data_IF_368887873248
#
_entry.id   IF_368887873248
#
_cell.length_a   1.000
_cell.length_b   1.000
_cell.length_c   1.000
_cell.angle_alpha   90.00
_cell.angle_beta   90.00
_cell.angle_gamma   90.00
#
_symmetry.space_group_name_H-M   'P 1'
#
loop_
_entity.id
_entity.type
_entity.pdbx_description
1 polymer ?
#
# COMPACT_ATOMS: atom_id res chain seq x y z
N UNK A 1 17.11 -13.00 5.16
CA UNK A 1 16.58 -12.02 5.31
C UNK A 1 17.72 -10.65 5.43
N UNK A 2 17.11 -10.02 3.78
CA UNK A 2 17.69 -8.75 4.34
C UNK A 2 17.44 -8.00 5.35
N UNK A 3 18.40 -7.25 5.68
CA UNK A 3 18.18 -7.14 7.35
C UNK A 3 17.49 -5.47 7.40
N UNK A 4 16.30 -5.34 7.13
CA UNK A 4 14.96 -3.97 7.32
C UNK A 4 15.96 -3.23 7.32
N UNK A 5 16.73 -3.01 8.93
CA UNK A 5 17.61 -1.78 8.98
C UNK A 5 18.24 -1.39 8.15
N UNK A 6 19.45 -2.10 7.73
CA UNK A 6 20.76 -1.86 6.35
C UNK A 6 19.56 -1.46 6.13
N UNK A 7 18.21 -1.96 4.94
CA UNK A 7 18.13 -1.16 3.73
C UNK A 7 17.52 0.29 4.33
N UNK A 8 16.57 0.62 5.20
CA UNK A 8 16.15 1.65 5.94
C UNK A 8 16.98 2.66 6.11
N UNK A 9 17.83 1.98 6.65
CA UNK A 9 19.20 3.13 6.72
C UNK A 9 20.11 3.68 5.20
N UNK A 10 20.22 2.28 4.31
CA UNK A 10 20.76 3.08 2.63
C UNK A 10 19.77 3.86 2.16
N UNK A 11 18.51 3.58 2.18
CA UNK A 11 18.05 4.70 1.81
C UNK A 11 18.08 6.19 2.14
N UNK A 12 18.27 6.32 3.63
CA UNK A 12 18.01 7.33 4.06
C UNK A 12 19.18 8.23 3.96
N UNK A 13 20.65 7.27 3.74
CA UNK A 13 21.69 7.88 2.87
C UNK A 13 21.73 8.78 2.13
N UNK A 14 20.65 8.22 1.00
CA UNK A 14 20.26 8.69 -0.38
C UNK A 14 19.84 10.11 -0.47
N UNK A 15 19.33 10.82 0.88
CA UNK A 15 18.45 12.14 1.29
C UNK A 15 19.57 13.10 1.88
N UNK A 16 19.47 14.46 1.46
CA UNK A 16 20.15 15.11 1.96
C UNK A 16 19.93 15.57 3.05
N UNK A 17 20.44 15.87 4.25
CA UNK A 17 20.56 16.23 5.95
C UNK A 17 19.97 17.32 6.28
N UNK A 18 19.94 18.58 4.97
CA UNK A 18 19.22 19.38 5.32
C UNK A 18 17.43 19.09 5.37
N UNK A 19 17.28 18.11 4.53
CA UNK A 19 15.72 17.82 3.86
C UNK A 19 15.24 16.84 4.70
N UNK A 20 15.98 16.38 5.26
CA UNK A 20 15.93 14.96 6.16
C UNK A 20 15.41 15.10 7.63
N UNK A 21 14.35 14.69 8.26
CA UNK A 21 13.89 14.65 9.47
C UNK A 21 13.99 13.95 10.37
N UNK A 22 13.83 13.04 11.27
CA UNK A 22 14.24 11.83 12.12
C UNK A 22 13.20 12.14 13.44
N UNK A 23 12.31 12.65 13.61
CA UNK A 23 11.68 12.33 15.11
C UNK A 23 11.50 11.39 15.81
N UNK A 24 11.27 10.15 15.30
CA UNK A 24 12.14 8.91 15.78
C UNK A 24 13.07 8.13 14.63
N UNK A 25 13.86 6.81 15.85
CA UNK A 25 14.47 6.10 15.12
C UNK A 25 13.89 5.64 13.87
N UNK A 26 12.56 4.73 13.57
CA UNK A 26 11.92 4.26 12.60
C UNK A 26 11.05 4.89 11.89
N UNK A 27 10.98 6.32 12.39
CA UNK A 27 10.43 7.10 11.11
C UNK A 27 11.22 8.53 10.74
N UNK A 28 11.27 8.84 9.30
CA UNK A 28 11.63 9.64 8.64
C UNK A 28 10.51 10.83 7.57
N UNK A 29 10.76 11.26 7.73
CA UNK A 29 9.81 12.99 6.85
C UNK A 29 11.18 13.38 5.94
N UNK A 30 11.19 13.57 4.83
CA UNK A 30 11.55 13.64 3.79
C UNK A 30 10.64 15.42 3.17
N UNK A 31 11.43 16.40 3.04
CA UNK A 31 11.02 17.54 2.61
C UNK A 31 11.48 17.93 1.32
N UNK A 32 10.41 17.47 0.21
CA UNK A 32 10.77 18.52 -1.65
C UNK A 32 9.71 17.60 -2.26
N UNK A 33 9.95 17.28 -3.44
CA UNK A 33 9.03 17.01 -5.04
C UNK A 33 9.25 15.49 -4.53
N UNK A 34 8.01 14.83 -4.51
CA UNK A 34 8.06 13.41 -4.07
C UNK A 34 8.24 12.61 -5.68
N UNK A 35 8.20 13.18 -6.67
CA UNK A 35 8.86 12.31 -7.67
C UNK A 35 10.08 12.35 -7.93
N UNK A 36 10.75 13.37 -7.50
CA UNK A 36 12.24 13.70 -7.43
C UNK A 36 12.93 13.24 -5.87
N UNK A 37 12.25 12.55 -5.16
CA UNK A 37 12.76 12.47 -3.77
C UNK A 37 13.00 10.74 -4.49
N UNK A 38 11.80 10.14 -4.76
CA UNK A 38 11.85 8.62 -5.03
C UNK A 38 12.51 7.89 -6.03
N UNK A 39 13.52 9.20 -7.05
CA UNK A 39 14.57 8.87 -8.09
C UNK A 39 15.46 8.23 -6.66
N UNK A 40 15.90 8.84 -5.50
CA UNK A 40 16.66 8.31 -4.43
C UNK A 40 16.58 6.89 -3.72
N UNK A 41 15.12 6.41 -4.16
CA UNK A 41 14.86 5.03 -3.60
C UNK A 41 15.51 4.12 -4.44
N UNK A 42 16.07 3.13 -3.36
CA UNK A 42 16.49 1.91 -4.78
C UNK A 42 15.50 1.25 -5.08
N UNK A 43 15.74 0.48 -6.13
CA UNK A 43 14.52 -0.43 -6.56
C UNK A 43 14.37 -1.52 -5.59
N UNK A 44 13.09 -2.11 -5.73
CA UNK A 44 13.01 -2.88 -4.62
C UNK A 44 12.54 -2.62 -3.20
N UNK A 45 12.56 -1.66 -2.92
CA UNK A 45 12.98 -1.61 -1.87
C UNK A 45 11.88 -1.40 -0.19
N UNK A 46 10.77 -0.88 -0.89
CA UNK A 46 9.49 -0.53 -0.63
C UNK A 46 8.57 -1.91 -0.40
N UNK A 47 8.15 -1.70 1.24
CA UNK A 47 7.59 -3.10 1.15
C UNK A 47 5.68 -2.47 1.09
N UNK A 48 5.28 -1.23 1.72
CA UNK A 48 3.79 -0.82 1.28
C UNK A 48 4.24 0.73 1.06
N UNK A 49 3.20 1.07 -0.06
CA UNK A 49 3.05 2.14 -0.53
C UNK A 49 1.36 2.89 0.22
N UNK A 50 0.91 3.80 1.46
CA UNK A 50 0.15 3.99 1.55
C UNK A 50 -0.40 5.38 1.37
N UNK A 51 -0.75 6.05 0.63
CA UNK A 51 -0.64 7.31 -0.04
C UNK A 51 -2.25 8.37 -0.38
N UNK A 52 -2.10 9.65 0.21
CA UNK A 52 -3.41 10.05 -0.40
C UNK A 52 -3.00 11.56 -1.33
N UNK A 53 -2.82 11.19 -2.58
CA UNK A 53 -2.09 12.55 -3.81
C UNK A 53 -3.40 13.40 -3.37
N UNK A 54 -3.28 14.71 -3.51
CA UNK A 54 -4.79 15.64 -4.43
C UNK A 54 -5.56 14.97 -5.25
N UNK A 55 -6.96 15.64 -5.13
CA UNK A 55 -7.59 14.88 -5.90
C UNK A 55 -8.24 15.37 -7.02
N UNK A 56 -7.57 16.66 -7.36
CA UNK A 56 -7.88 17.52 -8.70
C UNK A 56 -9.37 17.88 -8.57
N UNK A 57 -10.50 16.76 -8.37
CA UNK A 57 -11.78 17.01 -8.48
C UNK A 57 -12.10 17.77 -7.24
N UNK A 58 -11.73 18.13 -6.29
CA UNK A 58 -12.02 18.47 -5.13
C UNK A 58 -12.16 20.64 -5.17
N UNK A 59 -11.35 20.51 -6.27
CA UNK A 59 -10.88 22.26 -6.15
C UNK A 59 -10.88 23.10 -4.83
N UNK A 60 -10.49 22.55 -3.52
CA UNK A 60 -9.84 22.78 -2.89
C UNK A 60 -8.86 23.69 -2.74
N UNK A 61 -8.48 25.36 -2.61
CA UNK A 61 -7.82 26.41 -2.74
C UNK A 61 -6.55 26.25 -1.44
N UNK A 62 -6.97 25.32 -0.41
CA UNK A 62 -6.12 24.93 0.86
C UNK A 62 -5.46 23.75 0.92
N UNK A 63 -5.66 23.01 0.09
CA UNK A 63 -4.64 21.93 -0.49
C UNK A 63 -3.49 22.01 -1.37
N UNK A 64 -2.51 22.31 -1.60
CA UNK A 64 -1.26 21.95 -2.53
C UNK A 64 -2.02 21.15 -3.71
N UNK A 65 -1.54 21.56 -5.03
CA UNK A 65 -1.84 20.35 -5.89
C UNK A 65 -3.47 20.21 -6.55
N UNK A 66 -4.48 20.39 -5.42
CA UNK A 66 -5.57 20.10 -6.01
C UNK A 66 -6.48 21.38 -7.01
N UNK A 67 -5.82 22.32 -7.42
CA UNK A 67 -5.99 23.50 -8.47
C UNK A 67 -4.88 23.37 -9.13
N UNK A 68 -3.77 23.14 -9.18
CA UNK A 68 -2.80 22.59 -10.23
C UNK A 68 -2.67 22.51 -11.31
N UNK A 69 -3.64 21.54 -11.57
CA UNK A 69 -3.49 21.07 -12.91
C UNK A 69 -5.62 21.55 -13.73
N UNK A 70 -5.36 22.03 -14.52
CA UNK A 70 -6.73 22.64 -15.54
C UNK A 70 -7.22 21.67 -16.37
N UNK A 71 -6.69 20.64 -16.62
CA UNK A 71 -7.03 19.19 -17.72
C UNK A 71 -6.70 18.16 -16.75
N UNK A 72 -7.89 17.62 -16.78
CA UNK A 72 -8.15 16.35 -16.15
C UNK A 72 -7.09 15.07 -16.57
N UNK A 73 -6.48 15.21 -17.82
CA UNK A 73 -5.60 14.51 -18.30
C UNK A 73 -4.09 14.89 -17.65
N UNK A 74 -3.70 16.05 -17.73
CA UNK A 74 -2.49 16.67 -17.19
C UNK A 74 -2.07 15.65 -15.91
N UNK A 75 -3.27 15.79 -15.29
CA UNK A 75 -3.56 15.22 -14.14
C UNK A 75 -2.94 13.87 -13.69
N UNK A 76 -3.82 13.34 -14.71
CA UNK A 76 -3.47 11.67 -14.41
C UNK A 76 -2.46 11.37 -15.31
N UNK A 77 -1.64 11.95 -15.95
CA UNK A 77 -0.34 12.03 -16.69
C UNK A 77 0.82 12.02 -15.56
N UNK A 78 0.41 12.71 -14.53
CA UNK A 78 1.46 13.26 -13.73
C UNK A 78 1.17 12.42 -12.64
N UNK A 79 -0.18 11.57 -12.28
CA UNK A 79 -0.51 10.76 -11.72
C UNK A 79 0.55 9.24 -12.23
N UNK A 80 0.40 8.93 -13.77
CA UNK A 80 1.02 8.08 -14.21
C UNK A 80 2.77 7.85 -13.95
N UNK A 81 3.26 9.21 -13.94
CA UNK A 81 4.82 9.44 -13.23
C UNK A 81 4.95 8.70 -11.51
N UNK A 82 4.03 8.99 -11.14
CA UNK A 82 4.11 8.29 -9.80
C UNK A 82 3.60 6.95 -9.63
N UNK A 83 3.16 6.42 -10.61
CA UNK A 83 2.58 4.83 -10.97
C UNK A 83 4.23 4.05 -11.34
N UNK A 84 4.71 4.82 -12.22
CA UNK A 84 6.15 4.23 -12.75
C UNK A 84 6.88 4.26 -11.63
N UNK A 85 7.32 5.04 -11.09
CA UNK A 85 8.49 5.49 -9.81
C UNK A 85 7.75 4.33 -8.56
N UNK A 86 6.40 4.16 -7.96
CA UNK A 86 5.81 3.23 -7.10
C UNK A 86 6.30 1.58 -7.84
N UNK A 87 6.17 1.70 -8.64
CA UNK A 87 6.39 0.22 -9.07
C UNK A 87 7.96 -0.09 -9.66
N UNK A 88 8.91 0.79 -9.56
CA UNK A 88 10.45 0.77 -9.46
C UNK A 88 10.64 0.19 -8.12
N UNK A 89 9.96 1.25 -7.26
CA UNK A 89 10.64 1.02 -5.77
C UNK A 89 10.17 0.05 -4.66
N UNK A 90 8.99 -0.42 -5.49
CA UNK A 90 8.16 -1.17 -4.77
C UNK A 90 8.82 -2.90 -4.68
N UNK A 91 8.59 -3.28 -3.54
CA UNK A 91 9.45 -4.58 -3.60
C UNK A 91 8.25 -5.85 -4.41
N UNK A 92 8.46 -6.84 -5.13
CA UNK A 92 8.05 -7.63 -5.89
C UNK A 92 6.78 -8.07 -5.37
N UNK A 93 6.89 -8.14 -4.42
CA UNK A 93 5.38 -8.75 -3.01
C UNK A 93 4.71 -7.53 -2.54
N UNK A 94 4.80 -6.32 -2.73
CA UNK A 94 4.85 -5.30 -2.33
C UNK A 94 3.12 -4.85 -2.73
N UNK A 95 2.69 -4.09 -1.94
CA UNK A 95 1.14 -3.57 -2.16
C UNK A 95 0.96 -1.86 -2.13
N UNK A 96 0.39 -1.30 -2.85
CA UNK A 96 0.12 -0.28 -2.47
C UNK A 96 -1.36 0.18 -2.60
N UNK A 97 -2.03 1.55 -1.40
CA UNK A 97 -3.09 1.91 -1.24
C UNK A 97 -3.10 3.13 -1.38
N UNK A 98 -3.86 3.70 -2.70
CA UNK A 98 -3.92 4.97 -3.32
C UNK A 98 -5.46 5.64 -3.00
N UNK A 99 -5.23 6.36 -2.28
CA UNK A 99 -6.50 7.53 -2.01
C UNK A 99 -7.39 8.38 -2.95
N UNK A 100 -8.47 8.06 -3.43
CA UNK A 100 -8.77 8.86 -4.12
C UNK A 100 -10.42 9.33 -4.11
N UNK A 101 -10.55 10.55 -5.19
CA UNK A 101 -12.06 10.59 -5.34
C UNK A 101 -12.80 9.89 -5.62
N UNK A 102 -14.48 9.22 -5.42
CA UNK A 102 -15.19 8.83 -6.42
C UNK A 102 -15.23 9.20 -7.90
N UNK A 103 -14.99 10.44 -8.30
CA UNK A 103 -15.02 11.00 -10.18
C UNK A 103 -13.75 10.62 -10.19
N UNK A 104 -12.41 10.72 -9.67
CA UNK A 104 -11.52 10.03 -10.62
C UNK A 104 -11.30 8.70 -10.17
N UNK A 105 -12.01 7.56 -9.57
CA UNK A 105 -11.23 6.21 -9.69
C UNK A 105 -11.19 5.81 -10.79
N UNK A 106 -12.19 5.40 -11.47
CA UNK A 106 -12.01 5.21 -13.05
C UNK A 106 -11.07 5.16 -13.88
N UNK A 107 -10.34 6.52 -14.06
CA UNK A 107 -9.64 7.24 -14.51
C UNK A 107 -8.46 6.99 -14.36
N UNK A 108 -7.90 6.92 -13.01
CA UNK A 108 -7.06 6.42 -12.32
C UNK A 108 -6.55 5.31 -12.40
N UNK A 109 -7.34 4.43 -12.18
CA UNK A 109 -7.93 3.20 -12.43
C UNK A 109 -7.40 1.95 -13.74
N UNK A 110 -7.72 2.93 -14.63
CA UNK A 110 -7.14 2.88 -16.28
C UNK A 110 -5.59 2.90 -16.48
N UNK A 111 -5.38 4.07 -15.71
CA UNK A 111 -3.87 3.99 -15.57
C UNK A 111 -2.86 3.31 -14.89
N UNK A 112 -3.32 3.24 -13.64
CA UNK A 112 -2.76 2.24 -12.71
C UNK A 112 -2.79 0.75 -13.47
N UNK A 113 -3.79 0.36 -13.62
CA UNK A 113 -3.63 -0.95 -14.69
C UNK A 113 -2.81 -1.36 -15.54
N UNK A 114 -2.26 -0.49 -16.29
CA UNK A 114 -1.16 -0.74 -17.09
C UNK A 114 0.43 -1.25 -16.53
N UNK A 115 0.73 -0.72 -14.92
CA UNK A 115 1.72 -1.31 -14.25
C UNK A 115 1.01 -2.40 -12.97
N UNK A 116 -0.18 -2.32 -12.51
CA UNK A 116 -0.52 -3.06 -11.61
C UNK A 116 -1.96 -3.90 -11.88
N UNK A 117 -1.80 -4.93 -10.85
CA UNK A 117 -3.16 -5.67 -10.83
C UNK A 117 -3.84 -4.91 -9.54
N UNK A 118 -5.17 -4.41 -10.40
CA UNK A 118 -5.99 -3.89 -9.28
C UNK A 118 -6.35 -4.85 -8.43
N UNK A 119 -6.43 -4.69 -7.45
CA UNK A 119 -6.81 -6.33 -6.28
C UNK A 119 -8.20 -5.92 -5.44
N UNK A 120 -8.55 -4.46 -4.88
CA UNK A 120 -10.06 -4.54 -5.35
C UNK A 120 -9.76 -2.75 -4.86
N UNK A 121 -11.28 -1.98 -5.13
CA UNK A 121 -11.38 -0.65 -4.55
C UNK A 121 -12.36 -0.59 -3.81
N UNK A 122 -12.15 0.02 -2.30
CA UNK A 122 -11.96 0.07 -1.31
C UNK A 122 -13.15 1.19 -0.92
N UNK A 123 -14.44 1.17 -0.36
CA UNK A 123 -14.94 2.40 -0.28
C UNK A 123 -15.11 2.78 1.04
N UNK A 124 -14.31 3.99 1.47
CA UNK A 124 -14.23 4.62 2.83
C UNK A 124 -15.76 5.27 2.69
N UNK A 125 -16.26 4.85 3.91
CA UNK A 125 -17.48 5.67 4.51
C UNK A 125 -17.55 6.66 4.96
N UNK A 126 -17.89 7.27 5.19
CA UNK A 126 -17.93 8.70 6.41
C UNK A 126 -19.11 8.65 6.89
N UNK A 127 -19.38 8.10 8.30
CA UNK A 127 -20.24 8.01 8.79
C UNK A 127 -21.12 9.06 9.46
N UNK A 128 -22.02 9.04 9.19
CA UNK A 128 -23.34 10.36 9.33
C UNK A 128 -23.77 10.58 10.74
N UNK A 129 -22.38 10.66 11.67
CA UNK A 129 -23.01 10.79 12.98
C UNK A 129 -22.89 12.20 13.16
N UNK A 130 -24.26 12.81 14.36
CA UNK A 130 -24.08 13.68 15.04
C UNK A 130 -23.05 14.22 15.56
N UNK A 131 -22.38 15.80 14.71
CA UNK A 131 -21.44 16.62 15.36
C UNK A 131 -20.07 16.28 14.14
N UNK A 132 -20.19 15.43 13.59
CA UNK A 132 -19.32 15.38 12.75
C UNK A 132 -19.64 15.98 11.05
N UNK A 133 -20.88 16.12 11.04
CA UNK A 133 -21.94 16.97 10.08
C UNK A 133 -21.76 18.67 10.05
N UNK A 134 -20.83 19.15 10.91
CA UNK A 134 -20.96 20.35 10.84
C UNK A 134 -21.72 21.39 10.04
N UNK A 135 -21.59 21.12 8.29
CA UNK A 135 -22.16 22.00 7.52
C UNK A 135 -22.91 21.24 7.19
N UNK A 136 -23.30 20.23 6.68
CA UNK A 136 -24.18 19.16 6.17
C UNK A 136 -25.55 19.57 6.21
N UNK A 137 -25.40 19.78 8.22
CA UNK A 137 -26.83 20.28 8.82
C UNK A 137 -27.20 21.60 8.15
N UNK A 138 -26.28 22.20 7.43
CA UNK A 138 -27.16 23.76 6.70
C UNK A 138 -27.07 23.71 5.51
N UNK A 139 -26.85 22.62 4.74
CA UNK A 139 -27.02 22.21 3.53
C UNK A 139 -28.44 22.32 2.94
N UNK A 140 -29.19 22.92 2.22
CA UNK A 140 -30.43 23.10 1.60
C UNK A 140 -30.63 21.62 0.37
N UNK A 141 -31.09 20.43 1.22
CA UNK A 141 -31.16 19.34 -0.08
C UNK A 141 -31.83 19.52 -1.07
N UNK A 142 -32.65 20.12 -1.32
CA UNK A 142 -33.40 20.57 -2.21
C UNK A 142 -32.50 21.52 -3.38
N UNK A 143 -31.32 21.71 -2.84
CA UNK A 143 -30.86 22.87 -3.78
C UNK A 143 -29.64 21.82 -4.30
N UNK A 144 -29.66 20.03 -4.18
CA UNK A 144 -28.75 19.59 -4.52
C UNK A 144 -28.86 19.51 -6.07
N UNK A 145 -27.95 19.19 -6.60
CA UNK A 145 -28.04 18.62 -8.21
C UNK A 145 -27.41 17.10 -8.80
N UNK A 146 -26.75 17.20 -7.53
CA UNK A 146 -25.97 15.35 -7.70
C UNK A 146 -26.39 14.52 -6.06
N UNK A 147 -25.67 13.14 -5.77
CA UNK A 147 -25.46 12.96 -4.89
C UNK A 147 -24.51 13.35 -4.15
N UNK A 148 -24.73 14.29 -3.08
CA UNK A 148 -23.29 14.75 -2.14
C UNK A 148 -22.29 13.38 -1.72
N UNK A 149 -21.11 13.59 -1.74
CA UNK A 149 -20.17 12.29 -1.60
C UNK A 149 -19.66 12.30 -0.17
N UNK A 150 -20.41 11.28 0.12
CA UNK A 150 -19.92 10.83 1.55
C UNK A 150 -19.30 9.69 1.20
N UNK A 151 -18.14 9.53 0.33
CA UNK A 151 -17.20 8.53 0.58
C UNK A 151 -16.04 8.86 0.11
N UNK A 152 -14.92 8.14 0.37
CA UNK A 152 -13.90 8.20 -0.85
C UNK A 152 -13.08 6.71 -1.09
N UNK A 153 -12.54 6.92 -2.07
CA UNK A 153 -12.26 6.11 -3.25
C UNK A 153 -10.60 5.36 -2.12
N UNK A 154 -9.92 3.79 -2.00
CA UNK A 154 -9.13 3.81 -1.86
C UNK A 154 -8.75 2.61 -3.03
N UNK A 155 -7.95 2.62 -3.61
CA UNK A 155 -7.34 1.79 -5.07
C UNK A 155 -6.30 1.17 -4.49
N UNK A 156 -6.83 -0.64 -3.97
CA UNK A 156 -5.74 -1.46 -3.33
C UNK A 156 -5.54 -2.42 -4.32
N UNK A 157 -3.91 -2.21 -4.78
CA UNK A 157 -3.14 -3.26 -6.22
C UNK A 157 -1.85 -3.43 -5.62
N UNK A 158 -1.37 -4.30 -6.84
CA UNK A 158 -0.10 -4.78 -6.22
C UNK A 158 0.72 -4.74 -7.34
N UNK A 159 1.72 -4.96 -7.77
CA UNK A 159 2.72 -5.16 -9.30
C UNK A 159 2.11 -6.15 -10.45
N UNK A 160 1.98 -5.91 -11.59
CA UNK A 160 1.48 -6.66 -12.48
C UNK A 160 2.82 -7.62 -12.89
N UNK A 161 2.16 -8.69 -12.86
CA UNK A 161 3.02 -9.85 -13.31
C UNK A 161 2.67 -10.74 -14.60
N UNK A 162 2.55 -10.70 -15.62
CA UNK A 162 2.31 -11.12 -16.99
C UNK A 162 0.19 -10.28 -17.39
N UNK A 163 -0.30 -11.12 -18.33
CA UNK A 163 -1.01 -10.50 -19.12
C UNK A 163 -2.55 -10.40 -18.52
N UNK A 164 -2.61 -11.60 -17.10
CA UNK A 164 -3.89 -12.25 -16.83
C UNK A 164 -3.83 -11.50 -15.66
N UNK A 165 -5.05 -10.84 -14.53
CA UNK A 165 -5.72 -10.06 -13.85
C UNK A 165 -4.89 -10.79 -12.40
N UNK A 166 -4.33 -12.65 -12.31
CA UNK A 166 -4.86 -12.83 -11.19
C UNK A 166 -2.97 -13.54 -10.99
N UNK A 167 -2.06 -12.95 -12.02
CA UNK A 167 -0.61 -13.27 -11.93
C UNK A 167 -0.26 -12.46 -10.88
N UNK A 168 0.20 -13.64 -9.40
CA UNK A 168 1.18 -12.88 -8.72
C UNK A 168 2.66 -13.25 -8.93
N UNK A 169 3.79 -12.17 -8.23
CA UNK A 169 4.92 -12.86 -8.07
C UNK A 169 5.15 -14.00 -7.75
N UNK A 170 4.65 -14.43 -6.62
CA UNK A 170 5.08 -16.22 -6.27
C UNK A 170 4.48 -17.09 -7.13
N UNK A 171 3.49 -16.69 -7.76
CA UNK A 171 2.70 -17.55 -8.99
C UNK A 171 3.15 -17.91 -9.89
N UNK A 172 4.18 -17.02 -10.52
CA UNK A 172 5.36 -16.90 -11.86
C UNK A 172 6.21 -17.57 -11.22
N UNK A 173 6.53 -17.25 -10.14
CA UNK A 173 8.03 -18.00 -9.81
C UNK A 173 7.68 -19.46 -9.19
N UNK A 174 6.67 -20.04 -8.51
CA UNK A 174 6.45 -21.41 -8.67
C UNK A 174 5.86 -22.25 -9.86
N UNK A 175 5.62 -21.62 -10.77
CA UNK A 175 5.16 -22.08 -12.14
C UNK A 175 6.54 -21.94 -13.22
N UNK A 176 7.41 -21.06 -12.76
CA UNK A 176 9.26 -21.65 -13.16
C UNK A 176 9.99 -22.47 -12.22
N UNK A 177 9.68 -22.15 -11.35
CA UNK A 177 10.31 -23.68 -10.56
C UNK A 177 9.91 -25.21 -10.90
N UNK A 178 8.65 -25.29 -10.59
CA UNK A 178 7.90 -26.39 -11.33
C UNK A 178 8.29 -27.15 -12.00
N UNK A 179 8.90 -25.61 -13.35
CA UNK A 179 8.78 -26.32 -14.53
C UNK A 179 10.47 -26.72 -14.83
N UNK A 180 10.85 -26.42 -14.15
CA UNK A 180 12.39 -26.48 -14.05
C UNK A 180 13.20 -27.41 -13.41
N UNK A 181 12.34 -28.59 -12.56
CA UNK A 181 12.68 -29.55 -11.90
C UNK A 181 11.09 -30.46 -11.99
N UNK A 182 10.85 -29.79 -13.39
CA UNK A 182 9.37 -30.95 -14.21
C UNK A 182 8.45 -31.74 -13.06
N UNK A 183 8.18 -31.04 -11.84
CA UNK A 183 6.96 -31.98 -10.83
C UNK A 183 5.96 -30.67 -11.49
N UNK A 184 4.51 -32.22 -11.26
CA UNK A 184 2.99 -31.44 -11.97
C UNK A 184 2.68 -30.87 -10.70
N UNK A 185 1.48 -29.80 -10.94
CA UNK A 185 0.65 -29.30 -10.11
C UNK A 185 0.23 -30.21 -9.08
N UNK A 186 -0.25 -31.21 -9.40
CA UNK A 186 -0.84 -32.65 -8.98
C UNK A 186 -0.19 -33.19 -8.17
N UNK A 187 1.02 -33.52 -8.50
CA UNK A 187 2.09 -34.12 -7.73
C UNK A 187 2.29 -33.40 -6.40
N UNK A 188 2.59 -31.84 -6.82
CA UNK A 188 3.26 -30.79 -5.76
C UNK A 188 2.00 -30.01 -4.30
N UNK A 189 0.70 -30.70 -5.00
CA UNK A 189 -0.56 -30.35 -4.63
C UNK A 189 -0.73 -31.81 -3.32
N UNK A 190 -0.47 -32.83 -3.80
CA UNK A 190 -0.14 -33.80 -2.39
C UNK A 190 0.74 -33.58 -1.85
N UNK A 191 1.89 -33.49 -2.45
CA UNK A 191 3.45 -33.53 -1.24
C UNK A 191 3.05 -32.27 -0.03
N UNK A 192 2.25 -31.04 -0.47
CA UNK A 192 1.55 -30.52 0.50
C UNK A 192 0.53 -30.35 1.74
N UNK A 193 -0.14 -31.29 1.12
CA UNK A 193 -1.54 -31.56 1.97
C UNK A 193 -2.47 -30.61 1.72
N UNK A 194 -2.07 -29.74 0.50
CA UNK A 194 -3.31 -28.40 0.01
C UNK A 194 -4.31 -28.99 -0.72
N UNK A 195 -5.55 -30.00 -0.22
CA UNK A 195 -6.44 -30.58 -0.98
C UNK A 195 -7.61 -29.20 -1.53
N UNK A 196 -7.24 -28.85 -2.74
CA UNK A 196 -8.32 -28.37 -3.09
C UNK A 196 -9.25 -29.59 -4.08
N UNK A 197 -10.38 -28.70 -4.79
CA UNK A 197 -11.08 -29.34 -6.02
C UNK A 197 -10.00 -30.80 -6.75
N UNK A 198 -9.70 -31.59 -6.77
CA UNK A 198 -8.67 -32.18 -6.95
C UNK A 198 -8.82 -32.53 -9.01
N UNK A 199 -9.86 -31.78 -9.26
CA UNK A 199 -9.86 -31.89 -11.04
C UNK A 199 -9.26 -30.88 -11.85
N UNK A 200 -8.57 -29.46 -11.10
CA UNK A 200 -7.93 -28.71 -11.87
C UNK A 200 -6.75 -28.12 -11.46
N UNK A 201 -6.01 -29.23 -10.89
CA UNK A 201 -4.41 -28.95 -10.50
C UNK A 201 -4.32 -28.32 -8.50
N UNK A 202 -5.76 -28.26 -8.32
CA UNK A 202 -5.77 -27.68 -6.29
C UNK A 202 -5.01 -26.75 -6.40
N UNK A 203 -4.70 -26.94 -5.15
CA UNK A 203 -3.76 -25.59 -4.19
C UNK A 203 -3.04 -25.12 -5.44
N UNK A 204 -2.10 -25.78 -5.74
CA UNK A 204 -0.95 -25.04 -6.35
C UNK A 204 -1.38 -24.24 -7.92
N UNK A 205 -2.53 -24.55 -8.50
CA UNK A 205 -3.35 -24.24 -9.38
C UNK A 205 -3.97 -22.74 -9.21
N UNK A 206 -4.25 -22.47 -7.86
CA UNK A 206 -4.94 -21.18 -7.48
C UNK A 206 -3.44 -20.50 -7.21
N UNK A 207 -2.47 -20.73 -6.40
CA UNK A 207 -1.42 -20.31 -6.23
C UNK A 207 -0.64 -19.55 -7.34
N UNK A 208 -0.13 -20.68 -8.66
CA UNK A 208 0.13 -20.19 -9.48
C UNK A 208 -0.83 -18.81 -10.49
N UNK A 209 -2.25 -19.17 -10.32
CA UNK A 209 -2.68 -17.72 -11.05
C UNK A 209 -2.95 -16.87 -9.85
N UNK A 210 -2.39 -16.76 -8.52
CA UNK A 210 -2.73 -15.36 -7.72
C UNK A 210 -3.65 -15.21 -6.91
N UNK A 211 -4.74 -16.77 -7.01
CA UNK A 211 -6.28 -16.38 -6.63
C UNK A 211 -5.93 -16.49 -5.13
N UNK A 212 -4.73 -17.01 -4.52
CA UNK A 212 -5.03 -17.34 -3.14
C UNK A 212 -3.39 -17.40 -2.71
N UNK A 213 -2.85 -17.63 -1.82
CA UNK A 213 -1.30 -17.80 -1.22
C UNK A 213 -1.27 -19.04 -0.48
N UNK A 214 -0.28 -19.46 -0.37
CA UNK A 214 -0.01 -20.81 0.64
C UNK A 214 0.65 -20.18 1.88
N UNK A 215 0.23 -21.04 3.10
CA UNK A 215 0.52 -20.63 4.44
C UNK A 215 1.80 -20.62 4.64
N UNK A 216 2.47 -20.42 5.77
CA UNK A 216 4.02 -20.68 5.64
C UNK A 216 4.44 -22.19 5.33
N UNK A 217 3.61 -22.56 6.47
CA UNK A 217 3.63 -24.64 6.12
C UNK A 217 3.75 -24.88 5.12
N UNK A 218 2.55 -24.40 4.18
CA UNK A 218 2.37 -25.33 2.55
C UNK A 218 3.83 -24.77 2.03
N UNK A 219 4.21 -23.20 2.47
CA UNK A 219 5.53 -23.04 1.32
C UNK A 219 6.62 -23.73 1.96
N UNK A 220 6.85 -24.05 3.07
CA UNK A 220 7.81 -24.72 3.37
C UNK A 220 8.02 -26.21 3.05
N UNK A 221 6.65 -26.68 2.73
CA UNK A 221 6.67 -28.51 1.56
C UNK A 221 6.72 -27.69 0.83
N UNK A 222 6.64 -26.82 0.15
CA UNK A 222 6.61 -26.66 -1.80
C UNK A 222 8.40 -26.80 -1.97
N UNK A 223 8.84 -25.60 -0.70
CA UNK A 223 10.25 -25.25 -1.00
C UNK A 223 11.33 -26.89 -0.79
N UNK A 224 10.82 -27.50 -0.03
CA UNK A 224 11.52 -29.06 0.42
C UNK A 224 10.91 -30.14 -0.79
N UNK A 225 9.98 -30.12 -1.38
CA UNK A 225 10.10 -30.76 -2.40
C UNK A 225 10.15 -30.41 -3.49
N UNK A 226 10.60 -29.07 -4.09
CA UNK A 226 11.48 -28.44 -4.92
C UNK A 226 12.88 -28.32 -4.92
N UNK A 227 13.52 -28.98 -3.34
CA UNK A 227 14.81 -29.13 -3.24
C UNK A 227 15.48 -29.94 -3.50
N UNK A 228 14.43 -30.89 -3.02
CA UNK A 228 15.04 -32.50 -3.51
C UNK A 228 15.32 -33.27 -4.58
N UNK A 229 14.24 -31.98 -6.22
CA UNK A 229 14.49 -32.45 -7.15
C UNK A 229 15.37 -31.09 -8.06
N UNK A 230 15.86 -30.41 -7.42
CA UNK A 230 16.87 -29.18 -7.86
C UNK A 230 18.32 -29.89 -7.90
N UNK A 231 18.32 -31.29 -8.23
CA UNK A 231 19.68 -31.69 -7.43
C UNK A 231 20.73 -30.82 -8.63
N UNK A 232 20.62 -29.90 -9.49
CA UNK A 232 22.05 -29.44 -9.97
C UNK A 232 22.14 -27.51 -8.83
N UNK A 233 20.84 -27.56 -8.12
CA UNK A 233 21.01 -25.82 -7.07
C UNK A 233 20.57 -24.84 -8.21
N UNK A 234 19.87 -24.92 -9.01
CA UNK A 234 19.37 -24.42 -9.93
C UNK A 234 18.72 -23.18 -9.45
N UNK A 235 18.30 -23.45 -8.26
CA UNK A 235 17.24 -22.46 -7.67
C UNK A 235 17.43 -21.57 -6.52
N UNK A 236 17.47 -20.43 -6.26
CA UNK A 236 17.45 -19.86 -5.34
C UNK A 236 15.83 -19.89 -4.97
N UNK A 237 16.13 -20.07 -3.39
CA UNK A 237 14.62 -20.14 -2.96
C UNK A 237 14.22 -18.89 -1.63
N UNK A 238 13.86 -18.14 -1.62
CA UNK A 238 13.62 -16.64 -1.02
C UNK A 238 12.92 -17.40 0.49
N UNK A 239 13.45 -16.72 1.77
CA UNK A 239 12.50 -16.64 2.82
C UNK A 239 10.40 -16.38 2.21
N UNK A 240 9.67 -16.63 3.38
CA UNK A 240 8.30 -16.51 3.27
C UNK A 240 8.41 -15.13 2.96
N UNK A 241 8.13 -14.03 3.77
CA UNK A 241 8.29 -12.80 3.54
C UNK A 241 8.95 -12.19 2.42
N UNK A 242 9.69 -12.47 1.62
CA UNK A 242 10.62 -11.85 0.89
C UNK A 242 9.59 -12.12 -0.63
N UNK A 243 8.94 -13.22 -0.74
CA UNK A 243 8.26 -13.78 -1.74
C UNK A 243 6.52 -13.99 -1.63
N UNK A 244 5.97 -13.86 -0.86
CA UNK A 244 4.60 -13.63 -0.45
C UNK A 244 4.59 -12.45 -0.20
N UNK A 245 3.29 -11.82 -0.74
CA UNK A 245 2.82 -10.91 -0.66
C UNK A 245 1.75 -10.78 0.95
N UNK A 246 2.26 -9.84 1.55
CA UNK A 246 1.27 -9.86 3.03
C UNK A 246 -0.05 -9.76 2.83
N UNK A 247 -1.18 -10.28 3.23
CA UNK A 247 -1.98 -10.03 3.36
C UNK A 247 -2.67 -10.99 4.57
N UNK A 248 -3.20 -10.01 5.55
CA UNK A 248 -3.79 -11.01 6.84
C UNK A 248 -4.92 -9.96 7.58
N UNK A 249 -5.71 -10.76 7.49
CA UNK A 249 -7.06 -9.67 8.30
C UNK A 249 -7.33 -10.92 9.56
N UNK A 250 -7.48 -10.19 11.15
CA UNK A 250 -7.83 -10.62 12.05
C UNK A 250 -9.48 -10.33 12.37
N UNK A 251 -9.76 -11.08 13.35
CA UNK A 251 -11.37 -10.54 13.25
C UNK A 251 -11.64 -8.95 13.98
N UNK A 252 -10.52 -8.14 14.26
CA UNK A 252 -10.71 -6.70 14.54
C UNK A 252 -10.83 -5.83 13.71
N UNK A 253 -10.59 -6.32 11.91
CA UNK A 253 -10.14 -5.63 11.42
C UNK A 253 -11.73 -5.56 10.18
N UNK A 254 -11.61 -4.12 10.39
CA UNK A 254 -12.61 -4.21 8.24
C UNK A 254 -11.92 -5.23 7.41
N UNK A 255 -12.44 -6.41 7.09
CA UNK A 255 -12.28 -7.38 6.39
C UNK A 255 -13.07 -7.10 4.74
N UNK A 256 -13.84 -6.29 4.61
CA UNK A 256 -14.78 -6.04 3.32
C UNK A 256 -14.53 -4.90 2.33
N UNK A 257 -14.66 -5.02 1.37
CA UNK A 257 -14.34 -3.24 0.23
C UNK A 257 -14.91 -2.40 0.79
N UNK A 258 -15.86 -2.29 1.70
CA UNK A 258 -16.63 -1.38 2.63
C UNK A 258 -15.88 -0.81 3.78
N UNK A 259 -15.62 -0.18 3.82
CA UNK A 259 -14.60 0.35 5.60
C UNK A 259 -15.34 1.46 5.90
N UNK A 260 -16.05 1.14 7.58
CA UNK A 260 -16.37 2.20 8.14
C UNK A 260 -15.37 2.78 9.18
N UNK A 261 -14.73 4.04 8.92
CA UNK A 261 -14.14 4.62 9.93
C UNK A 261 -14.48 6.13 9.61
N UNK A 262 -14.50 7.08 10.85
CA UNK A 262 -14.69 8.05 11.47
C UNK A 262 -14.14 8.75 11.10
N UNK A 263 -14.33 10.11 10.28
CA UNK A 263 -13.33 11.63 10.41
C UNK A 263 -12.74 11.78 11.06
N UNK A 264 -11.62 12.41 10.54
CA UNK A 264 -10.66 12.90 12.20
C UNK A 264 -11.68 14.55 12.26
N UNK A 265 -12.27 14.26 13.62
CA UNK A 265 -12.37 15.60 14.23
C UNK A 265 -11.59 16.98 14.05
N UNK A 266 -12.37 17.66 14.04
CA UNK A 266 -11.98 19.59 13.54
C UNK A 266 -10.85 19.25 14.72
N UNK A 267 -9.76 20.35 14.81
CA UNK A 267 -8.98 20.51 15.74
C UNK A 267 -7.95 21.74 15.77
N UNK A 268 -7.49 22.66 16.08
CA UNK A 268 -6.44 23.74 15.73
C UNK A 268 -5.29 22.77 14.65
N UNK A 269 -5.15 23.47 14.18
CA UNK A 269 -3.81 23.14 12.96
C UNK A 269 -3.76 21.48 12.31
N UNK A 270 -4.99 21.21 11.88
CA UNK A 270 -5.68 20.14 11.40
C UNK A 270 -5.42 20.39 10.09
N UNK A 271 -4.80 19.20 9.42
CA UNK A 271 -4.56 18.87 8.08
C UNK A 271 -5.94 19.06 7.26
N UNK A 272 -6.25 19.71 6.45
CA UNK A 272 -7.46 19.77 5.78
C UNK A 272 -7.86 18.64 4.99
N UNK A 273 -6.85 17.34 4.56
CA UNK A 273 -6.76 16.14 4.04
C UNK A 273 -7.02 14.95 5.07
N UNK A 274 -6.68 15.30 6.23
CA UNK A 274 -5.91 14.41 7.51
C UNK A 274 -6.80 12.87 7.43
N UNK A 275 -6.30 12.08 7.48
CA UNK A 275 -6.62 10.67 7.61
C UNK A 275 -7.01 9.98 8.74
N UNK A 276 -7.57 9.46 9.13
CA UNK A 276 -8.43 8.56 10.60
C UNK A 276 -6.84 7.30 10.82
N UNK A 277 -6.23 7.54 11.68
CA UNK A 277 -5.50 6.85 12.13
C UNK A 277 -5.64 5.12 11.88
N UNK A 278 -6.81 4.95 12.71
CA UNK A 278 -7.53 3.52 12.66
C UNK A 278 -7.76 2.65 11.22
N UNK A 279 -8.00 3.52 10.33
CA UNK A 279 -8.39 3.57 8.88
C UNK A 279 -6.87 3.15 8.59
N UNK A 280 -5.55 3.84 8.67
CA UNK A 280 -4.64 3.31 7.84
C UNK A 280 -3.93 2.63 8.53
N UNK A 281 -4.05 1.87 10.06
CA UNK A 281 -3.47 0.69 10.42
C UNK A 281 -4.53 -0.29 10.25
N UNK A 282 -5.62 -0.27 9.50
CA UNK A 282 -6.14 -1.08 8.97
C UNK A 282 -5.77 -1.56 7.69
N UNK A 283 -5.29 -0.96 6.88
CA UNK A 283 -4.29 -0.93 5.84
C UNK A 283 -2.75 -1.53 5.87
N UNK A 284 -2.48 -0.71 6.99
CA UNK A 284 -0.62 -1.52 7.10
C UNK A 284 -0.76 -2.72 7.49
N UNK A 285 -2.06 -2.83 8.64
CA UNK A 285 -1.56 -4.39 9.39
C UNK A 285 -2.20 -5.23 8.06
N UNK A 286 -2.88 -5.19 7.35
CA UNK A 286 -3.08 -6.19 6.46
C UNK A 286 -2.05 -6.14 5.50
N UNK A 287 -1.27 -5.61 5.12
CA UNK A 287 -0.65 -5.67 4.06
C UNK A 287 1.10 -5.31 4.12
N UNK A 288 1.56 -5.58 5.54
CA UNK A 288 2.93 -5.73 6.16
C UNK A 288 3.37 -6.60 6.60
N UNK A 289 4.92 -6.82 7.32
CA UNK A 289 4.80 -7.42 8.56
C UNK A 289 5.58 -6.41 9.13
N UNK A 290 5.29 -6.47 10.59
CA UNK A 290 6.58 -5.98 11.47
C UNK A 290 8.08 -5.52 10.99
N UNK A 291 8.44 -4.27 11.24
CA UNK A 291 9.54 -3.98 10.80
C UNK A 291 9.56 -3.96 8.89
N UNK A 292 8.88 -3.78 8.47
CA UNK A 292 8.72 -3.39 6.80
C UNK A 292 8.63 -2.02 6.63
N UNK A 293 8.99 -1.05 5.77
CA UNK A 293 8.84 -0.11 5.56
C UNK A 293 8.13 0.13 4.63
N UNK A 294 6.93 1.49 5.22
CA UNK A 294 5.86 2.14 4.76
C UNK A 294 6.28 3.29 3.96
N UNK A 295 6.22 3.36 2.95
CA UNK A 295 6.25 4.65 1.93
C UNK A 295 4.91 6.14 1.75
N UNK A 296 4.77 6.68 2.38
CA UNK A 296 3.54 7.63 2.14
C UNK A 296 4.67 9.16 1.09
N UNK A 297 4.18 9.30 0.01
CA UNK A 297 4.52 10.07 -1.20
C UNK A 297 3.47 11.37 -0.89
N UNK A 298 2.58 11.43 -0.01
CA UNK A 298 2.08 12.98 -0.04
C UNK A 298 1.43 12.84 1.61
N UNK A 299 2.66 13.07 2.27
CA UNK A 299 2.38 12.99 3.79
C UNK A 299 1.41 13.80 4.50
N UNK A 300 1.69 15.37 4.30
CA UNK A 300 0.62 15.90 4.72
C UNK A 300 1.01 16.10 6.34
N UNK A 301 -0.11 15.98 7.17
CA UNK A 301 0.07 15.73 8.91
C UNK A 301 0.80 14.56 9.27
N UNK A 302 1.81 13.80 8.97
CA UNK A 302 2.43 12.54 9.11
C UNK A 302 1.21 11.54 9.97
N UNK A 303 -0.05 11.25 9.55
CA UNK A 303 -0.61 10.02 9.86
C UNK A 303 -0.58 8.91 9.57
N UNK A 304 0.26 8.57 8.30
CA UNK A 304 0.38 7.52 8.16
C UNK A 304 1.83 6.60 8.40
N UNK A 305 2.80 7.91 9.04
CA UNK A 305 3.97 7.64 9.86
C UNK A 305 3.69 7.10 11.12
N UNK A 306 2.69 7.77 11.97
CA UNK A 306 2.20 7.22 13.13
C UNK A 306 1.38 5.91 13.78
N UNK A 307 1.04 5.89 12.14
CA UNK A 307 -0.07 4.44 11.81
C UNK A 307 1.10 3.46 11.73
N UNK A 308 1.99 3.82 11.03
CA UNK A 308 3.30 2.45 11.17
C UNK A 308 4.22 2.32 12.05
N UNK A 309 4.37 3.34 12.36
CA UNK A 309 4.86 3.26 14.29
C UNK A 309 3.96 2.53 14.54
N UNK A 310 3.07 2.50 15.07
CA UNK A 310 2.21 2.31 16.37
C UNK A 310 2.10 0.67 15.86
N UNK A 311 2.20 0.29 14.83
CA UNK A 311 2.16 -1.48 14.19
C UNK A 311 3.39 -1.49 14.14
N UNK A 312 4.47 -1.25 14.95
CA UNK A 312 6.26 -1.74 14.53
C UNK A 312 6.58 -1.77 13.17
N UNK A 313 6.31 -0.92 12.29
CA UNK A 313 6.89 -0.64 11.03
C UNK A 313 8.02 0.39 11.03
N UNK A 314 8.38 0.65 9.89
CA UNK A 314 9.27 1.99 9.18
C UNK A 314 9.24 2.81 9.13
N UNK A 315 8.67 4.12 8.68
CA UNK A 315 7.59 4.93 7.66
C UNK A 315 9.12 5.70 6.92
N UNK A 316 8.52 5.91 6.09
CA UNK A 316 9.39 7.32 4.92
C UNK A 316 8.17 8.18 4.46
N UNK A 317 8.06 9.29 4.68
CA UNK A 317 6.78 10.46 4.31
C UNK A 317 7.62 11.27 3.63
N UNK A 318 7.23 11.62 2.42
CA UNK A 318 7.58 12.70 1.80
C UNK A 318 6.42 13.65 1.97
N UNK A 319 6.90 15.18 1.89
CA UNK A 319 6.33 16.33 1.97
C UNK A 319 6.83 17.80 1.46
N UNK A 320 5.75 18.17 0.44
CA UNK A 320 6.67 19.48 -0.07
C UNK A 320 6.10 20.89 0.96
N UNK A 321 5.22 21.16 1.34
CA UNK A 321 5.18 22.11 2.12
C UNK A 321 5.64 21.72 3.25
N UNK A 322 6.64 22.92 3.83
CA UNK A 322 7.84 23.01 5.33
C UNK A 322 6.62 23.26 6.26
N UNK A 323 5.21 23.76 6.14
CA UNK A 323 4.51 23.92 7.40
C UNK A 323 3.95 22.31 7.59
N UNK A 324 3.53 21.41 6.62
CA UNK A 324 3.49 19.99 7.07
C UNK A 324 4.37 18.93 7.27
N UNK A 325 5.73 19.57 6.80
CA UNK A 325 6.90 18.65 7.80
C UNK A 325 6.95 19.16 8.95
N UNK A 326 6.84 20.02 9.43
CA UNK A 326 6.86 20.63 10.76
C UNK A 326 5.84 19.79 11.98
N UNK A 327 4.37 20.26 11.06
CA UNK A 327 3.56 19.68 11.78
C UNK A 327 3.70 18.22 12.12
N UNK A 328 4.25 17.29 10.51
CA UNK A 328 4.73 16.34 11.25
C UNK A 328 5.64 15.28 12.00
N UNK A 329 6.86 16.26 11.64
CA UNK A 329 7.86 16.93 12.81
C UNK A 329 7.52 16.48 14.62
N UNK A 330 6.60 17.39 14.79
CA UNK A 330 6.11 17.84 16.02
C UNK A 330 5.14 16.57 16.32
N UNK A 331 4.42 16.20 15.43
CA UNK A 331 3.20 15.03 15.84
C UNK A 331 4.29 13.69 16.04
N UNK A 332 5.35 13.14 15.32
CA UNK A 332 5.80 11.99 15.88
C UNK A 332 6.77 12.53 17.13
N UNK A 333 7.61 13.71 17.37
CA UNK A 333 8.07 13.62 18.59
C UNK A 333 7.00 13.32 19.55
N UNK A 334 5.72 14.33 19.60
CA UNK A 334 4.84 13.98 20.63
C UNK A 334 4.66 12.37 21.16
N UNK A 335 4.28 12.02 20.05
CA UNK A 335 3.31 10.64 20.21
C UNK A 335 4.21 9.81 20.72
N UNK A 336 4.01 8.98 21.79
CA UNK A 336 4.23 8.29 22.89
C UNK A 336 3.75 6.78 21.91
N UNK A 337 4.75 6.05 21.41
CA UNK A 337 4.19 5.16 20.62
C UNK A 337 4.28 3.93 21.44
N UNK A 338 2.85 3.34 21.75
CA UNK A 338 2.59 1.87 22.65
C UNK A 338 2.34 0.94 21.25
N UNK A 339 2.98 -0.01 21.28
CA UNK A 339 3.31 -0.97 20.03
C UNK A 339 1.83 -2.01 19.72
N UNK A 340 1.17 -1.79 19.41
CA UNK A 340 0.11 -2.34 18.96
C UNK A 340 0.61 -3.90 18.12
N UNK A 341 0.75 -4.40 18.62
CA UNK A 341 1.68 -5.79 18.28
C UNK A 341 1.15 -7.23 18.38
#
# INVERSE_FOLDING_TARGET
MMNTNKVYNNILSNFNTDTLYRPQKDAAIVEGDSLELMKKIPSHSISLILTDPPYHSTNKKNITGDTKFKKDEDFLDWMEQFAKEWKRILKFNGSIYCFCSSQMEYQLINRFSKDFNILSTITWTKPNKPGFDGWRKKMKKENLRQWYPASERIVFMAPKYGENLFNSYFGAKLRSWRNLVKISGHDLTEITGAYGKVNHGGAVSNWEAGRNIPSREQYTKIINALKIRDTNGLISFPDYEDIIRPFNVDGTMQYTDIWDFETVRQYRGKHPAEKPIDLLENAIKASSYVNDIVLDTFSGSGSTAEAALSLGRKSISMEIEDKWVQASVDRLKSTQIELKV
#
